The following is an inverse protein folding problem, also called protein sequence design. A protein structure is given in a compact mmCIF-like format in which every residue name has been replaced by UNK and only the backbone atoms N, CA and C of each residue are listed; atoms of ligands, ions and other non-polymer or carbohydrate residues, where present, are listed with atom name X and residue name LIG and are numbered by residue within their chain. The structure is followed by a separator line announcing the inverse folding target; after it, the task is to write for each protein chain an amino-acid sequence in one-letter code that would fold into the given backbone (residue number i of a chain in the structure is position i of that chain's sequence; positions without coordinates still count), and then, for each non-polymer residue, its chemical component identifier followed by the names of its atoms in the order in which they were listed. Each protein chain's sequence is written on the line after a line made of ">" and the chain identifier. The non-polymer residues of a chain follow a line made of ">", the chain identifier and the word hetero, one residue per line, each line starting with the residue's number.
data_IF_779538303373
#
_entry.id   IF_779538303373
#
_cell.length_a   1.000
_cell.length_b   1.000
_cell.length_c   1.000
_cell.angle_alpha   90.00
_cell.angle_beta   90.00
_cell.angle_gamma   90.00
#
_symmetry.space_group_name_H-M   'P 1'
#
loop_
_entity.id
_entity.type
_entity.pdbx_description
1 polymer ?
#
# COMPACT_ATOMS: atom_id res chain seq x y z
N UNK A 1 -5.37 6.09 11.86
CA UNK A 1 -4.50 5.01 10.35
C UNK A 1 -3.52 6.37 9.59
N UNK A 2 -2.10 6.52 10.33
CA UNK A 2 -1.04 7.06 10.38
C UNK A 2 -0.49 7.43 9.16
N UNK A 3 -0.82 5.68 8.21
CA UNK A 3 0.15 5.20 7.02
C UNK A 3 -0.93 4.90 5.91
N UNK A 4 -2.26 5.72 6.02
CA UNK A 4 -2.64 5.91 4.84
C UNK A 4 -2.50 6.41 3.05
N UNK A 5 -1.66 7.51 3.86
CA UNK A 5 -1.55 8.24 2.39
C UNK A 5 -0.01 7.20 1.94
N UNK A 6 1.29 6.65 2.76
CA UNK A 6 1.81 6.11 2.55
C UNK A 6 1.81 4.78 1.76
N UNK A 7 0.83 4.07 2.29
CA UNK A 7 0.01 2.69 1.26
C UNK A 7 -0.05 3.69 0.50
N UNK A 8 -0.96 4.40 -0.10
CA UNK A 8 -1.33 4.95 -1.18
C UNK A 8 -0.40 5.31 -2.44
N UNK A 9 0.94 6.08 -1.53
CA UNK A 9 1.58 6.40 -2.43
C UNK A 9 2.64 4.47 -3.56
N UNK A 10 2.39 4.07 -2.58
CA UNK A 10 3.27 2.79 -2.52
C UNK A 10 2.55 1.47 -4.12
N UNK A 11 0.99 1.70 -3.56
CA UNK A 11 0.16 1.21 -4.21
C UNK A 11 -0.07 2.35 -5.78
N UNK A 12 -0.35 3.15 -5.68
CA UNK A 12 -0.47 3.90 -7.36
C UNK A 12 0.58 3.87 -7.70
N UNK A 13 1.87 4.02 -7.41
CA UNK A 13 2.84 3.52 -8.19
C UNK A 13 3.20 2.08 -9.09
N UNK A 14 2.52 1.05 -7.70
CA UNK A 14 3.33 -0.35 -8.26
C UNK A 14 1.99 -1.39 -8.80
N UNK A 15 0.75 -1.11 -8.35
CA UNK A 15 -0.10 -2.02 -8.17
C UNK A 15 -0.80 -1.42 -9.20
N UNK A 16 -1.31 0.43 -10.06
CA UNK A 16 -2.40 0.65 -10.74
C UNK A 16 -1.59 1.31 -11.88
N UNK A 17 -0.02 1.21 -11.97
CA UNK A 17 0.19 1.48 -13.42
C UNK A 17 0.35 2.66 -14.06
N UNK A 18 -0.02 3.60 -13.79
CA UNK A 18 -0.91 4.72 -14.14
C UNK A 18 -2.49 4.98 -14.49
N UNK A 19 -3.39 3.88 -14.12
CA UNK A 19 -4.31 3.44 -14.04
C UNK A 19 -5.29 4.13 -12.87
N UNK A 20 -5.11 4.87 -12.13
CA UNK A 20 -5.20 5.14 -10.45
C UNK A 20 -5.76 6.59 -10.99
N UNK A 21 -5.13 7.14 -12.64
CA UNK A 21 -5.66 8.49 -13.15
C UNK A 21 -7.15 8.76 -12.80
N UNK A 22 -7.76 9.75 -12.39
CA UNK A 22 -9.37 10.12 -12.69
C UNK A 22 -9.55 11.02 -13.81
N UNK A 23 -11.01 10.99 -14.73
CA UNK A 23 -11.03 11.84 -15.86
C UNK A 23 -11.01 13.24 -15.03
N UNK A 24 -10.63 14.03 -16.10
CA UNK A 24 -10.95 15.76 -15.69
C UNK A 24 -12.06 15.86 -14.82
N UNK A 25 -12.89 15.47 -15.99
CA UNK A 25 -14.13 16.08 -15.48
C UNK A 25 -14.84 15.61 -14.41
N UNK A 26 -14.79 14.20 -14.03
CA UNK A 26 -14.85 13.43 -12.89
C UNK A 26 -14.33 14.22 -11.37
N UNK A 27 -13.30 14.78 -11.12
CA UNK A 27 -12.32 15.50 -10.53
C UNK A 27 -12.89 16.97 -10.33
N UNK A 28 -13.51 17.41 -11.04
CA UNK A 28 -14.07 18.75 -10.98
C UNK A 28 -15.65 18.84 -10.17
N UNK A 29 -16.49 17.64 -10.89
CA UNK A 29 -17.32 17.22 -10.03
C UNK A 29 -17.34 17.24 -9.01
N UNK A 30 -16.24 16.15 -8.41
CA UNK A 30 -15.70 15.81 -6.87
C UNK A 30 -15.13 17.34 -6.20
N UNK A 31 -14.72 18.58 -6.92
CA UNK A 31 -13.87 19.95 -5.87
C UNK A 31 -15.44 20.50 -5.90
N UNK A 32 -16.31 20.29 -6.65
CA UNK A 32 -17.45 21.33 -6.80
C UNK A 32 -18.65 20.62 -5.94
N UNK A 33 -18.90 19.25 -5.56
CA UNK A 33 -19.70 18.97 -4.52
C UNK A 33 -19.27 19.14 -3.47
N UNK A 34 -20.38 20.35 -2.23
CA UNK A 34 -20.54 20.68 -1.49
C UNK A 34 -21.00 19.78 -0.31
N UNK A 35 -20.26 19.68 0.44
CA UNK A 35 -20.88 18.75 2.23
C UNK A 35 -21.60 19.45 2.58
N UNK A 36 -22.29 18.56 3.91
CA UNK A 36 -22.95 19.93 5.15
C UNK A 36 -22.11 19.82 6.04
N UNK A 37 -20.72 19.01 5.97
CA UNK A 37 -19.64 18.96 7.21
C UNK A 37 -18.66 19.34 6.21
N UNK A 38 -17.94 20.33 7.13
CA UNK A 38 -16.80 21.33 7.00
C UNK A 38 -15.80 20.69 7.23
N UNK A 39 -15.63 19.75 7.85
CA UNK A 39 -14.42 18.31 8.43
C UNK A 39 -14.29 17.81 6.81
N UNK A 40 -15.45 17.34 6.44
CA UNK A 40 -15.47 16.78 4.86
C UNK A 40 -15.08 16.97 3.68
N UNK A 41 -15.79 18.34 3.98
CA UNK A 41 -14.77 19.14 2.67
C UNK A 41 -13.38 19.68 2.75
N UNK A 42 -13.01 19.98 4.06
CA UNK A 42 -11.10 19.70 3.91
C UNK A 42 -10.65 18.54 3.64
N UNK A 43 -11.53 17.15 4.19
CA UNK A 43 -10.76 15.74 3.36
C UNK A 43 -10.83 15.53 2.52
N UNK A 44 -12.12 15.75 1.53
CA UNK A 44 -12.02 16.00 0.28
C UNK A 44 -11.26 16.89 -0.46
N UNK A 45 -11.44 17.98 -0.13
CA UNK A 45 -9.69 19.16 -1.08
C UNK A 45 -8.55 18.65 -0.84
N UNK A 46 -8.01 17.58 0.30
CA UNK A 46 -6.77 16.96 0.28
C UNK A 46 -6.68 15.94 -0.59
N UNK A 47 -7.69 15.28 -1.10
CA UNK A 47 -8.10 13.83 -2.38
C UNK A 47 -7.87 14.71 -3.59
N UNK A 48 -8.29 16.14 -3.78
CA UNK A 48 -8.54 16.88 -4.83
C UNK A 48 -7.19 16.85 -5.26
N UNK A 49 -6.40 17.66 -4.13
CA UNK A 49 -4.73 17.67 -4.36
C UNK A 49 -4.38 17.07 -4.59
N UNK A 50 -4.29 15.51 -3.80
CA UNK A 50 -3.45 14.62 -4.40
C UNK A 50 -4.04 14.06 -5.67
N UNK A 51 -4.82 13.62 -6.29
CA UNK A 51 -4.63 13.79 -7.54
C UNK A 51 -4.85 14.48 -8.63
N UNK A 52 -4.65 15.60 -8.37
CA UNK A 52 -4.32 16.62 -9.36
C UNK A 52 -2.47 16.80 -9.40
N UNK A 53 -1.88 16.06 -8.41
CA UNK A 53 -0.41 16.46 -8.33
C UNK A 53 -0.41 14.83 -8.82
N UNK A 54 -0.87 13.88 -8.77
CA UNK A 54 -0.47 12.35 -9.31
C UNK A 54 -0.65 12.48 -10.86
N UNK A 55 -1.93 12.86 -11.24
CA UNK A 55 -1.95 13.15 -12.88
C UNK A 55 -0.78 13.97 -13.36
N UNK A 56 0.12 14.55 -12.93
CA UNK A 56 1.02 16.15 -13.71
C UNK A 56 2.14 14.72 -13.13
N UNK A 57 2.59 14.40 -11.83
CA UNK A 57 3.78 14.23 -11.43
C UNK A 57 3.94 12.70 -11.23
N UNK A 58 2.90 11.86 -11.36
CA UNK A 58 3.16 10.68 -10.63
C UNK A 58 3.18 10.91 -9.25
N UNK A 59 3.50 9.17 -8.54
CA UNK A 59 4.34 9.36 -7.30
C UNK A 59 6.15 9.55 -7.42
N UNK A 60 6.12 10.09 -6.61
CA UNK A 60 7.72 10.65 -6.92
C UNK A 60 9.22 9.30 -6.12
N UNK A 61 10.41 9.29 -6.48
CA UNK A 61 10.73 8.44 -5.81
C UNK A 61 11.11 8.79 -4.35
N UNK A 62 11.50 9.88 -3.69
CA UNK A 62 11.50 10.16 -2.71
C UNK A 62 9.95 9.88 -1.75
N UNK A 63 8.52 10.62 -2.74
CA UNK A 63 7.82 10.22 -1.77
C UNK A 63 7.63 8.30 -1.47
N UNK A 64 7.96 7.34 -2.21
CA UNK A 64 8.14 6.15 -2.22
C UNK A 64 8.88 5.56 -0.80
N UNK A 65 9.94 6.60 -1.01
CA UNK A 65 11.52 5.93 0.08
C UNK A 65 11.08 6.45 1.71
N UNK A 66 10.19 7.73 1.58
CA UNK A 66 9.90 8.15 3.10
C UNK A 66 8.82 7.29 3.32
N UNK A 67 8.05 6.75 2.53
CA UNK A 67 6.98 5.73 2.90
C UNK A 67 7.56 4.43 3.16
N UNK A 68 8.49 4.16 2.78
CA UNK A 68 9.02 2.84 3.18
C UNK A 68 9.84 2.62 4.35
N UNK A 69 10.76 4.14 4.59
CA UNK A 69 11.15 4.28 5.63
C UNK A 69 9.80 3.38 7.22
N UNK A 70 8.84 4.56 7.27
CA UNK A 70 7.72 4.53 8.19
C UNK A 70 7.17 3.45 8.03
N UNK A 71 7.05 2.01 6.69
CA UNK A 71 6.86 0.89 7.21
C UNK A 71 7.73 0.08 7.35
N UNK A 72 9.09 -0.13 6.96
CA UNK A 72 10.32 -0.72 8.05
C UNK A 72 9.93 -0.49 9.21
N UNK A 73 10.04 1.29 10.20
CA UNK A 73 10.11 1.49 11.53
C UNK A 73 8.84 0.73 11.97
N UNK A 74 7.85 0.24 11.51
CA UNK A 74 6.76 -0.40 11.78
C UNK A 74 7.17 -1.95 11.62
N UNK A 75 7.26 -2.64 10.50
CA UNK A 75 8.13 -4.02 10.65
C UNK A 75 8.89 -4.36 11.71
N UNK A 76 9.74 -3.57 12.09
CA UNK A 76 10.90 -3.82 12.48
C UNK A 76 10.23 -4.18 13.79
N UNK A 77 8.83 -3.77 14.82
CA UNK A 77 8.37 -4.27 15.72
C UNK A 77 7.60 -5.04 15.53
N UNK A 78 7.16 -5.23 14.68
CA UNK A 78 5.83 -6.55 14.48
C UNK A 78 7.27 -7.59 14.56
N UNK A 79 8.08 -7.82 13.81
CA UNK A 79 9.37 -8.98 13.54
C UNK A 79 9.99 -9.30 15.12
N UNK A 80 10.36 -8.12 15.52
CA UNK A 80 10.51 -8.97 17.35
C UNK A 80 9.49 -9.30 18.14
N UNK A 81 8.07 -8.72 17.99
CA UNK A 81 6.82 -9.25 18.92
C UNK A 81 6.60 -10.97 18.01
N UNK A 82 6.52 -11.32 17.01
CA UNK A 82 6.25 -12.24 16.17
C UNK A 82 7.06 -13.54 16.17
N UNK A 83 8.94 -13.24 16.55
CA UNK A 83 9.40 -14.42 17.19
C UNK A 83 9.08 -15.59 18.60
N UNK A 84 7.76 -14.40 19.04
CA UNK A 84 7.47 -15.22 20.29
C UNK A 84 5.76 -15.37 20.09
N UNK A 85 5.18 -14.93 19.60
CA UNK A 85 3.47 -14.66 19.28
C UNK A 85 3.29 -15.23 17.97
N UNK A 86 2.19 -15.70 18.01
CA UNK A 86 1.40 -15.84 16.68
C UNK A 86 0.71 -14.86 15.50
N UNK A 87 0.40 -13.90 16.81
CA UNK A 87 -0.23 -12.84 16.27
C UNK A 87 0.07 -11.33 16.28
N UNK A 88 -0.12 -10.22 16.23
CA UNK A 88 0.58 -9.02 16.53
C UNK A 88 0.05 -8.56 17.98
N UNK A 89 -1.03 -9.03 18.24
CA UNK A 89 -1.35 -8.93 19.74
C UNK A 89 -1.76 -9.77 20.86
N UNK A 90 -0.56 -11.06 20.60
CA UNK A 90 -0.40 -12.00 21.01
C UNK A 90 -0.73 -13.69 20.44
N UNK A 91 -1.74 -14.60 20.97
CA UNK A 91 -1.89 -15.60 20.68
C UNK A 91 -3.51 -15.67 19.88
N UNK A 92 -3.88 -14.66 19.54
CA UNK A 92 -5.58 -14.90 19.32
C UNK A 92 -5.54 -13.19 18.29
N UNK A 93 -6.25 -13.92 17.02
CA UNK A 93 -6.56 -12.88 16.04
C UNK A 93 -6.40 -11.70 16.17
N UNK A 94 -6.59 -10.61 15.89
CA UNK A 94 -6.74 -9.33 16.44
C UNK A 94 -7.19 -8.24 15.11
N UNK A 95 -8.03 -7.68 15.05
CA UNK A 95 -8.10 -6.25 14.80
C UNK A 95 -7.47 -5.72 14.08
N UNK A 96 -6.31 -5.54 14.97
CA UNK A 96 -4.77 -5.02 14.27
C UNK A 96 -3.89 -5.86 13.02
N UNK A 97 -4.26 -7.03 13.62
CA UNK A 97 -3.62 -8.33 12.10
C UNK A 97 -4.50 -8.34 11.14
N UNK A 98 -5.80 -8.46 11.15
CA UNK A 98 -6.36 -7.79 9.90
C UNK A 98 -6.69 -6.31 8.85
N UNK A 99 -5.49 -5.45 9.83
CA UNK A 99 -5.80 -3.80 9.24
C UNK A 99 -4.30 -4.26 8.69
N UNK A 100 -3.30 -4.92 9.46
CA UNK A 100 -2.05 -5.14 8.93
C UNK A 100 -1.94 -6.14 8.08
N UNK A 101 -2.69 -6.85 7.82
CA UNK A 101 -2.73 -8.41 6.73
C UNK A 101 -3.33 -7.23 5.79
N UNK A 102 -3.68 -6.64 5.22
CA UNK A 102 -4.30 -5.37 3.91
C UNK A 102 -3.15 -4.74 3.38
N UNK A 103 -2.34 -3.91 4.60
CA UNK A 103 -1.12 -3.32 3.75
C UNK A 103 0.13 -4.31 3.71
N UNK A 104 -0.01 -5.10 4.67
CA UNK A 104 1.43 -6.08 4.53
C UNK A 104 0.73 -6.78 2.67
N UNK A 105 -0.19 -7.01 2.27
CA UNK A 105 -0.58 -7.57 1.10
C UNK A 105 -0.49 -6.49 0.18
N UNK A 106 -0.93 -5.43 -0.17
CA UNK A 106 -0.34 -4.08 -1.02
C UNK A 106 1.18 -4.35 -0.90
N UNK A 107 2.11 -4.26 0.17
CA UNK A 107 3.63 -3.92 -0.37
C UNK A 107 3.70 -5.88 -0.38
N UNK A 108 3.52 -6.67 -0.45
CA UNK A 108 3.75 -8.16 -1.00
C UNK A 108 3.48 -8.21 -2.56
N UNK A 109 2.18 -7.62 -3.22
CA UNK A 109 1.89 -7.46 -4.35
C UNK A 109 2.54 -6.53 -4.95
N UNK A 110 3.07 -5.06 -4.60
CA UNK A 110 4.02 -4.38 -5.14
C UNK A 110 5.58 -5.03 -5.02
N UNK A 111 5.82 -5.99 -4.70
CA UNK A 111 7.43 -6.16 -4.21
C UNK A 111 8.00 -6.45 -3.70
N UNK A 112 7.56 -5.59 -2.22
CA UNK A 112 8.34 -5.64 -0.66
C UNK A 112 8.97 -6.74 -0.35
N UNK A 113 10.25 -6.56 -0.08
CA UNK A 113 11.25 -8.10 0.07
C UNK A 113 10.97 -8.66 1.47
N UNK A 114 10.00 -8.94 2.10
CA UNK A 114 9.31 -9.51 3.63
C UNK A 114 9.99 -10.38 3.38
N UNK A 115 10.38 -11.48 2.85
CA UNK A 115 11.14 -12.63 3.54
C UNK A 115 12.36 -12.52 3.68
N UNK A 116 13.28 -11.70 3.27
CA UNK A 116 14.58 -11.25 2.97
C UNK A 116 14.64 -10.30 4.33
N UNK A 117 13.84 -9.49 4.77
CA UNK A 117 13.77 -8.51 5.60
C UNK A 117 13.48 -8.76 7.21
N UNK A 118 12.09 -9.76 6.92
CA UNK A 118 11.02 -9.71 8.26
C UNK A 118 10.56 -10.95 8.20
N UNK A 119 11.74 -11.74 8.09
CA UNK A 119 11.31 -13.70 8.09
C UNK A 119 9.80 -13.59 8.96
N UNK A 120 10.14 -13.30 10.19
CA UNK A 120 8.76 -13.80 10.80
C UNK A 120 7.57 -13.04 10.36
N UNK A 121 7.45 -11.67 10.03
CA UNK A 121 6.04 -11.02 9.61
C UNK A 121 5.84 -11.46 8.06
N UNK A 122 7.26 -12.00 7.48
CA UNK A 122 6.85 -13.13 6.29
C UNK A 122 5.56 -14.07 6.39
N UNK A 123 6.18 -14.60 7.82
CA UNK A 123 5.36 -16.04 8.12
C UNK A 123 3.82 -15.90 8.61
N UNK A 124 3.84 -14.94 9.51
CA UNK A 124 2.55 -14.71 9.52
C UNK A 124 1.83 -14.08 8.65
N UNK A 125 2.37 -12.72 7.71
CA UNK A 125 1.28 -12.70 6.74
C UNK A 125 1.38 -13.76 5.53
N UNK A 126 2.10 -14.79 5.62
CA UNK A 126 1.55 -16.14 4.49
C UNK A 126 0.76 -17.12 4.96
N UNK A 127 0.82 -17.35 6.41
CA UNK A 127 0.02 -17.68 7.07
C UNK A 127 -1.46 -17.72 7.13
N UNK A 128 -1.70 -16.32 7.34
CA UNK A 128 -3.02 -14.95 6.69
C UNK A 128 -3.84 -15.43 5.29
N UNK A 129 -2.57 -15.30 4.74
CA UNK A 129 -3.00 -15.31 3.06
C UNK A 129 -3.60 -16.80 2.75
N UNK A 130 -2.81 -18.12 2.99
CA UNK A 130 -3.28 -19.41 2.50
C UNK A 130 -4.43 -19.31 3.24
N UNK A 131 -5.61 -18.43 4.23
CA UNK A 131 -6.70 -18.80 4.74
C UNK A 131 -7.77 -18.03 3.97
N UNK A 132 -8.83 -19.50 3.44
CA UNK A 132 -9.73 -18.65 2.30
C UNK A 132 -10.17 -17.89 2.43
N UNK A 133 -10.72 -17.19 4.01
CA UNK A 133 -11.36 -15.77 4.19
C UNK A 133 -10.60 -14.84 3.43
N UNK A 134 -9.35 -14.92 4.24
CA UNK A 134 -8.02 -13.95 3.74
C UNK A 134 -7.38 -13.50 2.52
N UNK A 135 -7.92 -15.15 2.08
CA UNK A 135 -7.32 -15.17 0.34
C UNK A 135 -8.66 -14.35 -0.73
N UNK A 136 -9.90 -14.76 -0.41
CA UNK A 136 -11.02 -14.23 -1.02
C UNK A 136 -11.24 -13.09 -1.21
N UNK A 137 -10.95 -12.25 0.15
CA UNK A 137 -11.27 -10.64 0.52
C UNK A 137 -10.05 -9.45 -0.30
N UNK A 138 -8.51 -10.72 -0.49
CA UNK A 138 -8.09 -9.25 -1.33
C UNK A 138 -7.24 -10.30 -2.47
N UNK A 139 -8.01 -11.35 -3.37
CA UNK A 139 -7.88 -12.16 -4.92
C UNK A 139 -8.18 -11.19 -5.48
N UNK A 140 -7.23 -10.35 -6.59
CA UNK A 140 -7.63 -9.56 -7.40
C UNK A 140 -8.41 -10.38 -8.65
N UNK A 141 -8.55 -9.29 -9.78
CA UNK A 141 -9.18 -9.57 -10.51
C UNK A 141 -8.04 -10.32 -11.64
N UNK A 142 -8.27 -11.06 -12.77
CA UNK A 142 -7.21 -11.14 -13.25
C UNK A 142 -6.02 -10.15 -14.32
N UNK A 143 -7.34 -9.25 -14.67
CA UNK A 143 -7.15 -7.91 -15.28
C UNK A 143 -5.49 -6.45 -14.75
N UNK A 144 -5.97 -6.65 -13.23
CA UNK A 144 -5.07 -6.32 -12.13
C UNK A 144 -3.81 -7.00 -11.64
N UNK A 145 -4.07 -8.31 -11.78
CA UNK A 145 -2.89 -8.86 -12.07
C UNK A 145 -1.98 -8.61 -13.26
N UNK A 146 -2.43 -8.76 -14.31
CA UNK A 146 -1.38 -8.68 -15.56
C UNK A 146 -0.87 -6.94 -15.44
N UNK A 147 -1.50 -6.17 -14.77
CA UNK A 147 -1.29 -4.60 -15.03
C UNK A 147 -0.13 -4.45 -13.76
N UNK A 148 -0.18 -4.96 -12.44
CA UNK A 148 0.72 -5.55 -11.65
C UNK A 148 2.01 -5.76 -12.50
N UNK A 149 1.94 -6.99 -13.15
CA UNK A 149 3.03 -7.34 -13.93
C UNK A 149 4.18 -6.60 -15.09
N UNK A 150 3.32 -6.00 -15.74
CA UNK A 150 3.74 -4.71 -16.34
C UNK A 150 4.66 -3.79 -15.59
N UNK A 151 3.35 -2.88 -14.55
CA UNK A 151 4.39 -2.34 -13.51
C UNK A 151 5.44 -2.87 -13.10
N UNK A 152 5.49 -3.82 -12.25
CA UNK A 152 6.83 -4.98 -11.94
C UNK A 152 8.16 -4.50 -12.98
N UNK A 153 7.95 -4.73 -13.99
CA UNK A 153 8.59 -4.87 -15.29
C UNK A 153 9.44 -3.53 -15.96
N UNK A 154 8.41 -2.88 -15.78
CA UNK A 154 8.58 -1.56 -16.45
C UNK A 154 9.88 -0.69 -15.21
N UNK A 155 9.15 -0.62 -13.75
CA UNK A 155 10.02 -0.39 -12.47
C UNK A 155 11.09 -0.88 -12.17
N UNK A 156 11.31 -2.01 -12.68
CA UNK A 156 12.57 -2.55 -12.28
C UNK A 156 13.58 -2.86 -13.80
N UNK A 157 13.11 -2.30 -14.88
CA UNK A 157 14.07 -1.55 -15.97
C UNK A 157 14.42 -0.35 -15.63
N UNK A 158 13.56 0.51 -15.26
CA UNK A 158 13.99 2.22 -15.03
C UNK A 158 14.95 1.80 -13.55
N UNK A 159 14.97 1.09 -12.80
CA UNK A 159 15.79 1.00 -11.29
C UNK A 159 14.69 1.75 -10.42
N UNK A 160 13.57 1.73 -10.73
CA UNK A 160 12.74 2.37 -9.76
C UNK A 160 11.70 1.15 -8.80
N UNK A 161 12.14 -0.12 -8.76
CA UNK A 161 11.41 -1.09 -7.91
C UNK A 161 11.76 -0.62 -6.70
N UNK A 162 10.70 -1.34 -5.80
CA UNK A 162 10.90 -1.06 -4.48
C UNK A 162 12.02 -1.76 -3.95
N UNK A 163 12.71 -2.65 -4.42
CA UNK A 163 13.75 -3.63 -3.84
C UNK A 163 14.97 -2.28 -3.92
N UNK A 164 14.82 -1.20 -5.35
CA UNK A 164 16.18 -0.15 -5.49
C UNK A 164 15.94 0.82 -4.76
N UNK A 165 14.32 1.55 -3.95
CA UNK A 165 14.42 2.41 -3.30
C UNK A 165 14.22 2.28 -1.76
N UNK A 166 14.56 1.09 -1.54
CA UNK A 166 14.66 0.36 -0.14
C UNK A 166 15.76 1.40 0.72
N UNK A 167 15.51 1.93 2.17
CA UNK A 167 16.53 2.07 2.78
C UNK A 167 17.63 0.87 2.98
N UNK A 168 18.77 1.75 3.16
CA UNK A 168 19.95 1.47 3.41
C UNK A 168 20.51 0.57 4.16
#
# INVERSE_FOLDING_TARGET
>A
DDLHEDIRNIAYRYMFGGLGKKSSKGLEVFKNYKSSNSELDKLKMKEVEFYETYDKEGITDDAVKQSLVKFCDRYDKFEGRLTNQKYLMGDKLSLLDLAWFIYSYRLYVSGFPFRKLYPHVSNWFHDLYSQNEFYKEVNDPLILKLIRQYAKITTALNRRSIKALMPK
#
